data_IF_220681785733
#
_entry.id   IF_220681785733
#
_cell.length_a   1.000
_cell.length_b   1.000
_cell.length_c   1.000
_cell.angle_alpha   90.00
_cell.angle_beta   90.00
_cell.angle_gamma   90.00
#
_symmetry.space_group_name_H-M   'P 1'
#
loop_
_entity.id
_entity.type
_entity.pdbx_description
1 polymer ?
#
# COMPACT_ATOMS: atom_id res chain seq x y z
N UNK A 1 6.65 14.14 -76.80
CA UNK A 1 6.41 14.79 -76.11
C UNK A 1 6.21 14.84 -74.50
N UNK A 2 7.11 14.83 -73.93
CA UNK A 2 7.13 15.72 -72.41
C UNK A 2 5.98 14.80 -71.75
N UNK A 3 5.96 14.55 -70.24
CA UNK A 3 6.85 14.64 -68.75
C UNK A 3 6.68 13.78 -68.10
N UNK A 4 7.69 13.40 -67.17
CA UNK A 4 7.67 13.18 -65.95
C UNK A 4 6.41 13.65 -64.91
N UNK A 5 6.22 13.22 -63.80
CA UNK A 5 6.71 12.58 -62.59
C UNK A 5 6.17 12.21 -60.95
N UNK A 6 5.79 11.26 -60.90
CA UNK A 6 5.90 10.72 -59.34
C UNK A 6 4.69 11.82 -58.29
N UNK A 7 3.67 11.29 -57.60
CA UNK A 7 3.42 11.28 -56.09
C UNK A 7 2.58 10.05 -55.92
N UNK A 8 3.29 9.47 -54.74
CA UNK A 8 2.21 8.95 -53.42
C UNK A 8 0.90 9.06 -52.98
N UNK A 9 0.51 8.19 -52.63
CA UNK A 9 -0.49 8.31 -51.19
C UNK A 9 -1.95 8.01 -51.07
N UNK A 10 -2.61 6.96 -50.54
CA UNK A 10 -3.43 6.51 -50.16
C UNK A 10 -4.20 5.65 -50.91
N UNK A 11 -3.49 3.95 -50.54
CA UNK A 11 -5.06 2.86 -50.07
C UNK A 11 -5.84 3.30 -49.44
N UNK A 12 -6.93 3.91 -49.80
CA UNK A 12 -8.35 3.98 -49.38
C UNK A 12 -8.90 2.38 -49.85
N UNK A 13 -9.12 1.21 -48.36
CA UNK A 13 -9.22 0.07 -48.66
C UNK A 13 -10.74 0.43 -48.00
N UNK A 14 -11.62 0.75 -48.23
CA UNK A 14 -13.36 0.84 -47.95
C UNK A 14 -13.45 -0.87 -48.46
N UNK A 15 -13.32 -1.61 -47.04
CA UNK A 15 -14.13 -2.86 -47.43
C UNK A 15 -15.45 -3.02 -46.06
N UNK A 16 -16.46 -3.07 -46.09
CA UNK A 16 -17.56 -3.81 -45.23
C UNK A 16 -17.38 -4.87 -44.74
N UNK A 17 -17.57 -5.24 -43.45
CA UNK A 17 -18.18 -5.91 -42.78
C UNK A 17 -18.34 -7.25 -43.38
N UNK A 18 -17.29 -8.15 -42.88
CA UNK A 18 -17.59 -9.87 -42.74
C UNK A 18 -16.70 -10.08 -41.75
N UNK A 19 -17.45 -9.86 -40.52
CA UNK A 19 -16.67 -11.01 -39.47
C UNK A 19 -17.95 -11.42 -38.43
N UNK A 20 -18.31 -12.35 -39.15
CA UNK A 20 -19.42 -13.14 -38.22
C UNK A 20 -18.66 -13.90 -36.64
N UNK A 21 -18.75 -12.75 -35.95
CA UNK A 21 -18.28 -13.38 -34.58
C UNK A 21 -19.81 -14.09 -33.94
N UNK A 22 -20.27 -14.78 -34.25
CA UNK A 22 -21.06 -15.80 -33.57
C UNK A 22 -21.26 -15.22 -32.32
N UNK A 23 -22.43 -14.60 -31.61
CA UNK A 23 -22.82 -14.18 -30.40
C UNK A 23 -22.59 -15.59 -29.50
N UNK A 24 -22.96 -16.63 -29.79
CA UNK A 24 -23.53 -18.45 -29.13
C UNK A 24 -21.84 -18.60 -28.96
N UNK A 25 -20.98 -18.39 -29.52
CA UNK A 25 -19.44 -18.82 -29.03
C UNK A 25 -18.99 -18.03 -28.06
N UNK A 26 -19.61 -16.27 -28.15
CA UNK A 26 -19.35 -15.20 -26.83
C UNK A 26 -19.76 -15.68 -25.65
N UNK A 27 -21.15 -16.19 -25.74
CA UNK A 27 -22.41 -17.01 -24.60
C UNK A 27 -21.54 -18.11 -24.34
N UNK A 28 -20.85 -18.90 -24.88
CA UNK A 28 -20.07 -20.00 -24.57
C UNK A 28 -19.09 -19.87 -23.73
N UNK A 29 -18.24 -19.03 -24.22
CA UNK A 29 -17.28 -18.45 -23.39
C UNK A 29 -17.29 -17.70 -21.87
N UNK A 30 -18.55 -16.66 -22.16
CA UNK A 30 -19.14 -16.05 -21.02
C UNK A 30 -20.72 -17.18 -20.51
N UNK A 31 -19.94 -17.96 -19.73
CA UNK A 31 -20.94 -19.13 -18.74
C UNK A 31 -21.45 -18.25 -18.15
N UNK A 32 -22.09 -17.72 -18.33
CA UNK A 32 -22.90 -17.28 -16.95
C UNK A 32 -23.76 -18.44 -16.00
N UNK A 33 -22.83 -18.27 -15.34
CA UNK A 33 -22.94 -19.52 -14.14
C UNK A 33 -24.56 -19.85 -14.10
N UNK A 34 -24.78 -20.76 -13.77
CA UNK A 34 -26.01 -21.41 -13.36
C UNK A 34 -25.89 -20.91 -11.87
N UNK A 35 -27.28 -19.81 -11.22
CA UNK A 35 -27.22 -19.42 -10.27
C UNK A 35 -26.63 -20.50 -9.34
N UNK A 36 -25.74 -19.91 -8.40
CA UNK A 36 -24.80 -21.02 -7.60
C UNK A 36 -25.96 -21.83 -6.56
N UNK A 37 -25.62 -22.71 -5.96
CA UNK A 37 -27.01 -23.29 -5.08
C UNK A 37 -26.51 -22.39 -3.99
N UNK A 38 -27.58 -22.64 -2.74
CA UNK A 38 -27.47 -22.18 -1.38
C UNK A 38 -26.14 -22.58 -0.84
N UNK A 39 -26.12 -24.07 -1.39
CA UNK A 39 -25.25 -24.62 -0.61
C UNK A 39 -23.54 -24.56 -1.14
N UNK A 40 -23.16 -24.34 -2.42
CA UNK A 40 -21.95 -23.61 -3.19
C UNK A 40 -21.86 -21.76 -2.79
N UNK A 41 -22.59 -21.30 -2.18
CA UNK A 41 -22.50 -19.89 -1.82
C UNK A 41 -22.29 -20.21 -0.63
N UNK A 42 -22.60 -20.84 0.23
CA UNK A 42 -22.75 -21.13 1.87
C UNK A 42 -20.89 -21.54 1.76
N UNK A 43 -20.21 -22.77 0.95
CA UNK A 43 -19.07 -23.03 1.15
C UNK A 43 -18.25 -22.07 0.54
N UNK A 44 -18.23 -21.20 -0.34
CA UNK A 44 -17.80 -20.18 -0.83
C UNK A 44 -17.85 -19.22 0.30
N UNK A 45 -18.63 -18.92 0.66
CA UNK A 45 -18.44 -17.43 1.87
C UNK A 45 -17.50 -18.30 2.89
N UNK A 46 -17.49 -19.69 3.33
CA UNK A 46 -17.18 -20.10 4.33
C UNK A 46 -15.74 -20.84 4.23
N UNK A 47 -15.00 -21.07 2.86
CA UNK A 47 -13.90 -21.11 2.34
C UNK A 47 -12.89 -19.99 1.79
N UNK A 48 -13.64 -18.85 1.68
CA UNK A 48 -13.29 -17.56 1.33
C UNK A 48 -12.83 -16.85 3.13
N UNK A 49 -13.72 -17.02 4.15
CA UNK A 49 -13.66 -16.92 5.71
C UNK A 49 -12.02 -17.88 5.72
N UNK A 50 -11.99 -18.82 6.11
CA UNK A 50 -11.26 -19.86 6.37
C UNK A 50 -9.62 -19.27 5.52
N UNK A 51 -9.68 -19.02 4.58
CA UNK A 51 -8.50 -18.50 3.25
C UNK A 51 -8.11 -17.09 3.73
N UNK A 52 -8.86 -16.15 4.39
CA UNK A 52 -8.63 -14.90 4.69
C UNK A 52 -7.78 -15.12 6.16
N UNK A 53 -8.40 -16.11 6.89
CA UNK A 53 -7.58 -16.11 8.71
C UNK A 53 -6.65 -16.93 8.17
N UNK A 54 -6.04 -17.48 6.95
CA UNK A 54 -4.76 -18.03 6.93
C UNK A 54 -3.55 -17.67 6.20
N UNK A 55 -3.87 -16.57 5.44
CA UNK A 55 -3.00 -15.74 4.22
C UNK A 55 -2.79 -14.71 5.25
N UNK A 56 -2.10 -14.47 6.24
CA UNK A 56 -0.79 -13.93 7.06
C UNK A 56 -0.36 -14.33 8.01
N UNK A 57 1.00 -13.43 8.04
CA UNK A 57 2.17 -14.25 9.27
C UNK A 57 2.72 -13.30 9.38
N UNK A 58 3.65 -12.97 10.51
CA UNK A 58 4.46 -12.70 11.35
C UNK A 58 5.97 -13.48 11.08
N UNK A 59 7.34 -12.61 10.53
CA UNK A 59 8.53 -13.42 10.46
C UNK A 59 9.07 -12.25 11.06
N UNK A 60 10.25 -12.75 11.61
CA UNK A 60 11.11 -12.13 12.17
C UNK A 60 12.65 -12.40 11.35
N UNK A 61 12.81 -11.28 10.82
CA UNK A 61 14.20 -11.30 9.89
C UNK A 61 15.42 -11.40 10.60
N UNK A 62 16.18 -12.84 10.31
CA UNK A 62 17.76 -13.13 10.80
C UNK A 62 18.36 -12.52 9.83
N UNK A 63 19.45 -11.77 10.16
CA UNK A 63 20.42 -11.53 9.47
C UNK A 63 21.39 -12.47 9.36
N UNK A 64 22.32 -12.55 8.24
CA UNK A 64 23.65 -13.24 8.80
C UNK A 64 24.35 -12.73 8.66
N UNK A 65 25.54 -12.08 8.84
CA UNK A 65 27.08 -11.75 8.94
C UNK A 65 27.59 -11.17 7.64
N UNK A 66 27.71 -12.22 6.34
CA UNK A 66 27.84 -12.27 5.61
C UNK A 66 26.98 -11.65 4.32
N UNK A 67 25.68 -11.72 4.40
CA UNK A 67 24.41 -11.50 3.56
C UNK A 67 23.79 -10.51 3.44
N UNK A 68 24.82 -9.28 2.87
CA UNK A 68 24.33 -7.90 2.99
C UNK A 68 23.70 -7.48 2.01
N UNK A 69 23.64 -8.12 0.97
CA UNK A 69 23.00 -7.14 -0.35
C UNK A 69 21.17 -8.16 -0.48
N UNK A 70 20.65 -6.99 -0.98
CA UNK A 70 19.33 -8.29 -1.39
C UNK A 70 18.86 -9.12 -2.66
N UNK A 71 20.12 -8.91 -3.20
CA UNK A 71 20.32 -9.85 -3.79
C UNK A 71 20.48 -11.19 -3.49
N UNK A 72 20.72 -11.61 -2.17
CA UNK A 72 21.71 -12.10 -1.16
C UNK A 72 20.30 -13.01 -0.55
N UNK A 73 19.59 -12.36 -0.19
CA UNK A 73 18.45 -12.75 0.64
C UNK A 73 17.57 -13.83 0.05
N UNK A 74 17.11 -14.54 1.03
CA UNK A 74 16.37 -15.52 0.12
C UNK A 74 15.41 -16.00 1.72
N UNK A 75 14.50 -16.96 1.92
CA UNK A 75 13.06 -17.09 2.56
C UNK A 75 13.37 -18.22 4.07
N UNK A 76 14.67 -18.59 3.84
CA UNK A 76 14.81 -19.05 5.22
C UNK A 76 15.62 -17.92 6.72
N UNK A 77 15.47 -16.50 5.61
CA UNK A 77 16.17 -15.55 6.78
C UNK A 77 15.12 -15.30 7.33
N UNK A 78 13.44 -15.55 6.81
CA UNK A 78 12.43 -15.45 7.72
C UNK A 78 11.93 -16.64 8.14
N UNK A 79 11.94 -16.23 9.37
CA UNK A 79 11.86 -17.55 10.70
C UNK A 79 10.07 -16.98 11.32
N UNK A 80 8.78 -17.91 11.38
CA UNK A 80 8.08 -17.68 11.94
C UNK A 80 7.98 -17.35 13.49
N UNK A 81 7.88 -15.82 13.47
CA UNK A 81 8.14 -15.12 14.76
C UNK A 81 7.24 -16.39 16.25
N UNK A 82 7.95 -16.09 16.98
CA UNK A 82 7.70 -16.88 18.28
C UNK A 82 8.15 -16.37 19.24
N UNK A 83 7.86 -16.22 20.56
CA UNK A 83 8.09 -15.55 21.98
C UNK A 83 9.80 -15.85 22.37
N UNK A 84 10.23 -17.20 21.96
CA UNK A 84 11.68 -17.72 22.35
C UNK A 84 12.20 -17.32 21.08
N UNK A 85 11.88 -16.70 19.89
CA UNK A 85 13.50 -16.32 19.07
C UNK A 85 13.19 -14.54 19.21
N UNK A 86 12.62 -14.04 20.39
CA UNK A 86 12.73 -12.43 20.48
C UNK A 86 14.19 -11.95 21.56
N UNK A 87 14.94 -11.18 21.14
CA UNK A 87 15.65 -10.66 22.42
C UNK A 87 15.54 -9.45 23.12
N UNK A 88 15.98 -9.09 24.02
CA UNK A 88 15.62 -7.98 24.98
C UNK A 88 15.96 -6.30 24.24
N UNK A 89 15.94 -6.23 23.27
CA UNK A 89 16.14 -4.84 21.91
C UNK A 89 14.07 -4.74 21.42
N UNK A 90 14.00 -2.99 21.63
CA UNK A 90 12.76 -2.79 21.12
C UNK A 90 12.22 -3.45 19.56
N UNK A 91 11.37 -3.30 19.17
CA UNK A 91 11.18 -4.33 17.14
C UNK A 91 10.56 -3.07 16.85
N UNK A 92 11.31 -3.22 15.58
CA UNK A 92 10.67 -2.89 14.32
C UNK A 92 10.03 -3.88 13.61
N UNK A 93 8.30 -3.82 13.03
CA UNK A 93 7.85 -4.59 12.10
C UNK A 93 7.40 -3.64 10.96
N UNK A 94 7.92 -4.32 9.90
CA UNK A 94 8.06 -4.00 8.83
C UNK A 94 6.33 -4.30 8.05
N UNK A 95 5.57 -3.59 7.63
CA UNK A 95 4.02 -3.66 7.13
C UNK A 95 3.90 -3.19 6.11
N UNK A 96 3.96 -3.96 5.17
CA UNK A 96 3.98 -3.71 3.53
C UNK A 96 2.60 -3.15 2.74
N UNK A 97 2.31 -2.06 1.84
CA UNK A 97 1.38 -2.00 0.94
C UNK A 97 0.44 -3.23 0.38
N UNK A 98 -0.46 -2.54 -0.47
CA UNK A 98 -1.43 -3.68 -1.25
C UNK A 98 -0.75 -4.44 -2.21
N UNK A 99 -0.90 -5.54 -2.26
CA UNK A 99 -0.93 -6.38 -3.60
C UNK A 99 -1.80 -6.22 -4.35
N UNK A 100 -1.61 -5.49 -5.95
CA UNK A 100 -2.62 -5.43 -6.40
C UNK A 100 -2.69 -6.54 -7.99
N UNK A 101 -1.98 -7.56 -7.17
CA UNK A 101 -2.37 -9.02 -7.94
C UNK A 101 -3.15 -10.69 -7.48
N UNK A 102 -3.44 -9.90 -6.00
CA UNK A 102 -4.05 -10.42 -4.83
C UNK A 102 -5.46 -10.33 -5.11
N UNK A 103 -6.16 -11.28 -5.05
CA UNK A 103 -7.48 -11.65 -5.42
C UNK A 103 -8.14 -12.27 -4.23
N UNK A 104 -9.22 -12.21 -3.31
CA UNK A 104 -9.83 -12.56 -2.56
C UNK A 104 -10.36 -14.02 -2.23
N UNK A 105 -10.46 -14.66 -3.66
CA UNK A 105 -10.66 -16.08 -3.62
C UNK A 105 -9.23 -16.83 -4.50
N UNK A 106 -8.27 -16.14 -4.08
CA UNK A 106 -6.84 -16.63 -3.62
C UNK A 106 -6.97 -17.69 -2.76
N UNK A 107 -6.10 -19.16 -3.05
CA UNK A 107 -5.85 -19.62 -1.89
C UNK A 107 -5.00 -19.24 -1.14
N UNK A 108 -4.69 -19.67 -0.10
CA UNK A 108 -3.31 -19.10 1.07
C UNK A 108 -2.72 -19.35 0.29
N UNK A 109 -1.17 -18.35 0.38
CA UNK A 109 0.01 -18.07 -0.29
C UNK A 109 1.24 -18.94 0.72
N UNK A 110 2.04 -19.90 0.33
CA UNK A 110 2.94 -20.48 0.94
C UNK A 110 3.53 -19.62 1.44
N UNK A 111 4.75 -20.04 2.25
CA UNK A 111 6.11 -19.12 2.67
C UNK A 111 7.08 -18.14 1.61
N UNK A 112 6.88 -18.76 1.10
CA UNK A 112 8.31 -18.52 -0.50
C UNK A 112 7.37 -17.23 -0.98
N UNK A 113 6.01 -17.41 -1.53
CA UNK A 113 5.33 -16.28 -2.07
C UNK A 113 5.26 -15.20 -1.14
N UNK A 114 4.73 -15.56 0.11
CA UNK A 114 4.49 -14.15 1.56
C UNK A 114 6.07 -13.78 1.52
N UNK A 115 6.48 -14.29 1.41
CA UNK A 115 8.56 -13.67 1.59
C UNK A 115 8.71 -13.16 0.51
N UNK A 116 8.34 -13.34 -0.72
CA UNK A 116 8.81 -12.72 -1.89
C UNK A 116 8.11 -11.49 -2.12
N UNK A 117 6.47 -11.46 -1.38
CA UNK A 117 5.47 -10.13 -1.69
C UNK A 117 6.06 -8.82 -0.91
N UNK A 118 6.62 -9.71 0.61
CA UNK A 118 7.42 -8.77 1.87
C UNK A 118 8.58 -7.94 0.74
N UNK A 119 9.31 -8.79 0.48
CA UNK A 119 10.39 -8.35 -0.40
C UNK A 119 10.39 -7.42 -1.70
N UNK A 120 9.40 -7.48 -2.30
CA UNK A 120 9.15 -6.95 -3.36
C UNK A 120 8.84 -5.42 -2.68
N UNK A 121 8.61 -5.34 -1.51
CA UNK A 121 8.95 -3.66 -1.13
C UNK A 121 9.66 -3.47 -0.21
N UNK A 122 10.67 -4.60 0.92
CA UNK A 122 11.11 -4.19 2.00
C UNK A 122 12.80 -4.59 1.35
N UNK A 123 13.13 -4.91 0.26
CA UNK A 123 14.35 -5.48 -0.31
C UNK A 123 15.32 -4.39 0.31
N UNK A 124 15.48 -3.27 -0.16
CA UNK A 124 16.08 -1.69 0.14
C UNK A 124 16.19 -1.64 1.99
N UNK A 125 15.23 -1.92 2.51
CA UNK A 125 15.45 -1.81 3.96
C UNK A 125 15.53 -3.35 4.67
N UNK A 126 15.74 -3.97 4.28
CA UNK A 126 16.21 -5.40 4.70
C UNK A 126 17.80 -5.18 4.49
N UNK A 127 18.17 -4.76 3.20
CA UNK A 127 19.70 -4.63 2.78
C UNK A 127 20.36 -3.57 3.61
N UNK A 128 19.91 -2.83 3.93
CA UNK A 128 20.27 -1.39 5.20
C UNK A 128 20.25 -1.95 6.12
N UNK A 129 19.35 -2.23 7.11
CA UNK A 129 19.39 -3.10 8.11
C UNK A 129 20.55 -4.50 8.24
N UNK A 130 20.58 -5.16 7.00
CA UNK A 130 21.69 -6.07 7.36
C UNK A 130 23.07 -5.19 7.15
N UNK A 131 23.16 -3.96 6.82
CA UNK A 131 24.44 -3.66 6.58
C UNK A 131 24.38 -2.43 8.31
N UNK A 132 24.06 -2.78 8.73
CA UNK A 132 23.59 -1.89 10.22
C UNK A 132 23.46 -0.33 9.74
N UNK A 133 23.13 0.09 9.05
CA UNK A 133 22.87 1.49 8.73
C UNK A 133 22.48 2.29 9.66
N UNK A 134 22.69 3.54 10.62
CA UNK A 134 22.33 4.01 11.78
C UNK A 134 22.15 2.82 13.38
N UNK A 135 23.03 2.22 12.76
CA UNK A 135 22.99 1.04 14.00
C UNK A 135 21.88 0.48 14.14
N UNK A 136 20.70 0.41 12.63
CA UNK A 136 19.72 -0.44 13.12
C UNK A 136 19.29 -1.69 13.64
N UNK A 137 20.54 -2.69 13.14
CA UNK A 137 20.37 -4.19 13.70
C UNK A 137 20.84 -4.30 14.69
N UNK A 138 22.12 -3.28 15.32
CA UNK A 138 22.75 -3.39 16.72
C UNK A 138 21.68 -2.95 17.32
N UNK A 139 20.47 -1.71 17.77
CA UNK A 139 19.32 -1.49 18.29
C UNK A 139 18.04 -2.34 18.19
N UNK A 140 17.75 -2.58 17.30
CA UNK A 140 16.79 -3.35 17.04
C UNK A 140 16.44 -4.60 16.81
N UNK A 141 15.26 -5.36 16.92
CA UNK A 141 15.12 -6.57 16.42
C UNK A 141 13.84 -6.35 14.84
N UNK A 142 14.25 -6.64 13.46
CA UNK A 142 13.28 -6.64 12.46
C UNK A 142 12.66 -7.67 11.90
N UNK A 143 11.31 -7.38 12.64
CA UNK A 143 10.57 -8.10 11.85
C UNK A 143 9.35 -7.78 10.47
N UNK A 144 8.77 -8.37 10.11
CA UNK A 144 8.03 -8.02 8.82
C UNK A 144 6.27 -8.71 9.04
N UNK A 145 5.35 -7.96 8.79
CA UNK A 145 4.09 -8.82 8.14
C UNK A 145 3.80 -8.40 7.32
N UNK A 146 3.06 -10.17 6.84
CA UNK A 146 2.29 -10.10 5.82
C UNK A 146 0.66 -10.56 5.46
N UNK A 147 -0.04 -10.00 4.99
CA UNK A 147 -1.24 -10.00 5.09
C UNK A 147 -1.69 -10.52 3.79
N UNK A 148 -3.45 -10.76 3.68
CA UNK A 148 -4.17 -10.92 2.47
C UNK A 148 -4.36 -9.47 2.40
N UNK A 149 -3.59 -8.61 1.21
CA UNK A 149 -4.28 -7.50 1.17
C UNK A 149 -5.28 -7.23 0.40
N UNK A 150 -6.04 -7.61 -0.17
CA UNK A 150 -7.54 -8.09 -1.01
C UNK A 150 -8.49 -7.60 -0.28
N UNK A 151 -8.27 -8.45 0.82
CA UNK A 151 -9.08 -8.32 2.43
C UNK A 151 -9.53 -7.15 3.07
N UNK A 152 -10.52 -6.35 3.81
CA UNK A 152 -10.94 -5.22 4.51
C UNK A 152 -9.46 -4.75 5.78
N UNK A 153 -9.09 -3.62 5.81
CA UNK A 153 -8.30 -2.79 6.72
C UNK A 153 -8.31 -3.59 7.68
N UNK A 154 -9.62 -3.31 8.28
CA UNK A 154 -9.95 -3.56 9.75
C UNK A 154 -9.60 -5.02 9.88
N UNK A 155 -10.17 -6.04 8.94
CA UNK A 155 -9.59 -7.57 9.62
C UNK A 155 -8.15 -7.82 9.27
N UNK A 156 -7.54 -7.01 8.32
CA UNK A 156 -6.14 -6.90 8.76
C UNK A 156 -5.34 -6.66 9.74
N UNK A 157 -5.86 -5.24 10.24
CA UNK A 157 -5.65 -4.70 11.53
C UNK A 157 -5.94 -5.62 13.17
N UNK A 158 -7.17 -6.08 12.62
CA UNK A 158 -7.17 -7.26 13.93
C UNK A 158 -6.19 -8.43 13.65
N UNK A 159 -5.70 -9.06 12.26
CA UNK A 159 -5.10 -10.22 12.84
C UNK A 159 -3.28 -9.78 12.69
N UNK A 160 -3.25 -8.52 12.75
CA UNK A 160 -2.00 -7.57 12.76
C UNK A 160 -1.67 -7.88 14.37
N UNK A 161 -2.56 -6.97 14.88
CA UNK A 161 -2.61 -7.19 16.70
C UNK A 161 -2.76 -8.72 16.83
N UNK A 162 -3.54 -9.51 16.56
CA UNK A 162 -3.77 -11.54 17.28
C UNK A 162 -2.31 -11.29 17.00
N UNK A 163 -1.14 -11.27 15.95
CA UNK A 163 -0.22 -11.84 15.85
C UNK A 163 0.63 -11.44 16.85
N UNK A 164 0.77 -9.89 17.04
CA UNK A 164 1.85 -9.17 17.96
C UNK A 164 1.35 -9.83 19.39
N UNK A 165 0.38 -9.73 19.71
CA UNK A 165 0.28 -10.12 21.54
C UNK A 165 0.22 -11.79 21.32
N UNK A 166 0.48 -12.31 20.71
CA UNK A 166 0.59 -13.92 20.21
C UNK A 166 2.31 -13.87 20.60
N UNK A 167 3.24 -13.19 20.31
CA UNK A 167 4.40 -12.85 20.27
C UNK A 167 5.05 -11.77 21.73
N UNK A 168 4.55 -11.01 21.58
CA UNK A 168 5.21 -9.60 22.37
C UNK A 168 4.20 -9.27 23.41
N UNK A 169 4.83 -8.83 24.59
CA UNK A 169 4.24 -7.79 25.51
C UNK A 169 4.46 -6.46 25.46
N UNK A 170 4.45 -6.17 26.29
CA UNK A 170 4.18 -4.35 26.00
C UNK A 170 5.44 -3.88 26.51
N UNK A 171 6.44 -4.35 27.34
CA UNK A 171 7.90 -4.37 27.57
C UNK A 171 8.55 -4.45 25.97
N UNK A 172 8.15 -4.92 25.05
CA UNK A 172 8.97 -5.46 24.13
C UNK A 172 9.03 -3.90 23.14
N UNK A 173 8.36 -3.19 22.99
CA UNK A 173 8.25 -1.65 22.69
C UNK A 173 8.32 -1.83 20.95
N UNK A 174 6.84 -2.56 20.92
CA UNK A 174 7.03 -2.63 18.54
C UNK A 174 6.71 -1.14 18.30
N UNK A 175 7.80 -1.04 17.49
CA UNK A 175 7.09 0.17 16.39
C UNK A 175 6.85 -0.77 15.43
N UNK A 176 5.82 0.25 14.64
CA UNK A 176 5.12 -0.17 13.40
C UNK A 176 5.50 0.28 12.22
N UNK A 177 6.64 0.14 11.33
CA UNK A 177 7.12 1.14 10.19
C UNK A 177 6.50 0.75 9.13
N UNK A 178 5.55 1.07 8.27
CA UNK A 178 4.36 1.29 7.58
C UNK A 178 4.09 1.60 6.19
N UNK A 179 4.22 1.10 5.25
CA UNK A 179 4.18 1.76 3.37
C UNK A 179 2.78 1.45 3.39
N UNK A 180 2.37 2.51 2.91
CA UNK A 180 0.95 2.83 1.91
C UNK A 180 -0.10 2.11 2.65
N UNK A 181 -1.12 0.96 2.41
CA UNK A 181 -2.30 0.84 2.54
C UNK A 181 -1.61 -0.01 4.58
N UNK A 182 -0.33 -0.43 4.70
CA UNK A 182 -0.25 -0.90 5.80
C UNK A 182 0.13 0.11 6.82
N UNK A 183 0.06 1.18 6.62
CA UNK A 183 0.06 2.22 7.52
C UNK A 183 -1.40 2.52 8.22
N UNK A 184 -2.69 2.28 7.36
CA UNK A 184 -3.75 2.21 7.11
C UNK A 184 -4.55 0.45 8.13
N UNK A 185 -3.31 -0.46 7.99
CA UNK A 185 -3.62 -1.87 8.75
C UNK A 185 -3.38 -1.55 10.40
N UNK A 186 -2.06 -1.02 10.07
CA UNK A 186 -1.17 -0.39 11.07
C UNK A 186 -2.20 0.58 12.09
N UNK A 187 -2.47 1.43 11.93
CA UNK A 187 -3.53 2.42 12.51
C UNK A 187 -4.82 1.46 12.83
N UNK A 188 -5.14 0.66 12.31
CA UNK A 188 -6.48 -0.28 12.65
C UNK A 188 -5.73 -0.97 13.86
N UNK A 189 -5.10 -1.90 13.85
CA UNK A 189 -4.02 -2.50 14.82
C UNK A 189 -3.87 -2.03 16.08
N UNK A 190 -3.68 -0.63 15.63
CA UNK A 190 -3.89 0.47 17.01
C UNK A 190 -4.59 0.67 17.88
N UNK A 191 -5.88 1.04 16.97
CA UNK A 191 -7.07 1.00 17.74
C UNK A 191 -7.81 0.02 18.13
N UNK A 192 -7.68 -1.02 17.34
CA UNK A 192 -8.20 -2.37 17.67
C UNK A 192 -8.91 -2.67 19.09
N UNK A 193 -9.89 -2.98 19.47
CA UNK A 193 -10.27 -3.66 20.78
C UNK A 193 -9.53 -4.92 21.60
N UNK A 194 -9.02 -5.44 20.00
CA UNK A 194 -8.36 -6.95 20.54
C UNK A 194 -6.62 -6.12 21.24
N UNK A 195 -6.25 -4.92 20.62
CA UNK A 195 -4.59 -4.42 21.41
C UNK A 195 -5.22 -3.71 23.12
N UNK A 196 -5.57 -5.21 23.70
CA UNK A 196 -5.46 -4.93 25.25
C UNK A 196 -3.98 -5.25 25.97
N UNK A 197 -3.37 -5.96 25.08
CA UNK A 197 -2.26 -5.44 25.75
C UNK A 197 -0.98 -3.99 24.89
N UNK A 198 -1.61 -3.89 24.56
CA UNK A 198 -1.09 -2.36 24.37
C UNK A 198 0.41 -2.43 23.55
N UNK A 199 0.83 -3.47 22.99
CA UNK A 199 1.89 -3.47 22.63
C UNK A 199 2.52 -2.64 21.26
N UNK A 200 1.75 -2.30 20.39
CA UNK A 200 2.45 -1.35 19.78
C UNK A 200 2.29 0.29 20.31
N UNK A 201 3.68 0.22 20.54
CA UNK A 201 4.52 1.74 21.09
C UNK A 201 4.16 3.24 20.08
N UNK A 202 4.53 2.65 18.81
CA UNK A 202 4.31 3.67 17.88
C UNK A 202 4.03 3.18 16.32
N UNK A 203 3.64 4.29 15.57
CA UNK A 203 3.67 3.83 14.03
C UNK A 203 3.87 5.07 13.10
N UNK A 204 4.95 4.48 12.60
CA UNK A 204 5.91 5.49 11.92
C UNK A 204 5.29 4.99 10.29
N UNK A 205 4.26 5.51 9.62
CA UNK A 205 3.36 5.43 8.34
C UNK A 205 4.26 6.11 6.77
N UNK A 206 4.57 5.45 5.78
CA UNK A 206 5.47 5.91 4.84
C UNK A 206 4.28 5.72 3.79
N UNK A 207 3.71 7.43 3.19
CA UNK A 207 2.98 7.41 2.15
C UNK A 207 1.35 6.92 1.77
N UNK A 208 1.18 7.04 3.46
CA UNK A 208 -0.17 5.74 3.84
C UNK A 208 -1.57 6.83 3.21
N UNK A 209 -2.11 6.47 2.48
CA UNK A 209 -3.45 7.07 2.02
C UNK A 209 -4.63 7.21 3.47
N UNK A 210 -4.31 8.11 4.20
CA UNK A 210 -5.07 8.02 5.47
C UNK A 210 -6.72 8.42 5.06
N UNK A 211 -7.31 9.27 3.88
CA UNK A 211 -8.19 9.53 3.61
C UNK A 211 -7.84 8.90 2.54
N UNK A 212 -7.63 7.53 2.26
CA UNK A 212 -7.35 7.16 0.95
C UNK A 212 -6.47 7.80 -0.65
N UNK A 213 -6.85 7.46 -1.85
CA UNK A 213 -6.65 7.60 -2.67
C UNK A 213 -7.44 7.70 -3.66
N UNK A 214 -7.55 9.22 -4.21
CA UNK A 214 -8.50 9.58 -5.19
C UNK A 214 -8.50 8.69 -6.38
N UNK A 215 -7.62 7.94 -7.10
CA UNK A 215 -7.41 6.69 -7.41
C UNK A 215 -8.47 5.61 -6.93
N UNK A 216 -8.51 5.17 -5.73
CA UNK A 216 -9.84 4.15 -5.09
C UNK A 216 -11.02 5.09 -5.39
N UNK A 217 -11.40 6.28 -5.76
CA UNK A 217 -12.66 6.49 -5.95
C UNK A 217 -13.56 6.86 -7.01
N UNK A 218 -14.31 5.80 -7.30
CA UNK A 218 -15.32 6.17 -8.91
C UNK A 218 -15.66 7.00 -9.34
N UNK A 219 -16.00 7.71 -7.82
CA UNK A 219 -16.14 9.38 -8.22
C UNK A 219 -15.13 10.26 -8.96
N UNK A 220 -14.42 10.12 -8.95
CA UNK A 220 -12.90 10.79 -9.14
C UNK A 220 -12.14 10.07 -10.24
N UNK A 221 -12.60 8.69 -10.60
CA UNK A 221 -12.15 7.87 -12.08
C UNK A 221 -12.50 8.48 -13.01
N UNK A 222 -13.78 9.11 -13.36
CA UNK A 222 -14.34 9.93 -14.75
C UNK A 222 -14.50 8.65 -15.89
N UNK A 223 -14.06 9.18 -16.84
CA UNK A 223 -13.81 8.22 -18.06
C UNK A 223 -12.06 8.19 -18.30
N UNK A 224 -11.55 7.48 -17.17
CA UNK A 224 -9.74 7.38 -17.88
C UNK A 224 -9.39 6.49 -18.51
N UNK A 225 -10.13 5.99 -19.86
CA UNK A 225 -10.37 5.11 -20.75
C UNK A 225 -9.22 3.40 -19.69
N UNK A 226 -8.31 3.06 -20.26
CA UNK A 226 -7.34 2.24 -19.81
C UNK A 226 -7.05 2.14 -18.66
N UNK A 227 -6.77 2.98 -17.82
CA UNK A 227 -6.15 3.57 -16.87
C UNK A 227 -7.32 3.21 -16.00
N UNK A 228 -8.30 3.62 -15.74
CA UNK A 228 -9.61 3.70 -15.40
C UNK A 228 -9.61 1.70 -15.34
N UNK A 229 -9.84 1.05 -16.26
CA UNK A 229 -9.81 -0.10 -16.27
C UNK A 229 -8.77 -0.39 -15.77
N UNK A 230 -7.28 -0.49 -15.31
CA UNK A 230 -6.80 -0.68 -14.57
C UNK A 230 -6.74 -0.64 -12.56
N UNK A 231 -7.56 0.43 -12.76
CA UNK A 231 -7.63 1.02 -11.14
C UNK A 231 -8.89 0.30 -10.96
N UNK A 232 -9.15 0.72 -11.74
CA UNK A 232 -11.01 -0.75 -11.11
C UNK A 232 -10.75 -1.77 -11.35
N UNK A 233 -10.44 -2.80 -11.77
CA UNK A 233 -9.50 -4.20 -11.91
C UNK A 233 -8.73 -3.62 -10.23
N UNK A 234 -7.67 -3.02 -9.74
CA UNK A 234 -7.38 -3.08 -8.67
C UNK A 234 -7.86 -2.71 -7.22
N UNK A 235 -8.90 -1.77 -7.85
CA UNK A 235 -9.76 -1.61 -6.14
C UNK A 235 -11.17 -2.25 -6.10
N UNK A 236 -11.52 -3.03 -7.23
CA UNK A 236 -12.47 -4.42 -7.09
C UNK A 236 -12.31 -5.32 -5.85
N UNK A 237 -11.57 -5.92 -5.07
CA UNK A 237 -11.49 -6.12 -3.52
C UNK A 237 -11.79 -5.28 -2.66
N UNK A 238 -12.04 -6.42 -1.45
CA UNK A 238 -12.33 -5.43 -0.68
C UNK A 238 -11.67 -4.65 0.55
N UNK A 239 -9.93 -5.03 -0.06
CA UNK A 239 -9.25 -4.50 0.66
C UNK A 239 -8.80 -3.08 -0.17
N UNK A 240 -8.98 -2.98 -1.42
CA UNK A 240 -9.03 -1.80 -2.61
C UNK A 240 -9.56 -0.77 -2.56
N UNK A 241 -11.68 -0.94 -1.82
CA UNK A 241 -12.81 -0.62 -1.78
C UNK A 241 -12.32 0.84 -0.39
N UNK A 242 -11.28 -0.22 0.73
CA UNK A 242 -10.99 0.85 2.04
C UNK A 242 -9.57 1.48 1.49
N UNK A 243 -9.20 1.23 0.08
CA UNK A 243 -8.47 2.63 -0.01
C UNK A 243 -9.12 3.92 -0.53
N UNK A 244 -10.69 3.80 -0.77
CA UNK A 244 -11.29 4.70 -1.71
C UNK A 244 -11.18 6.25 -0.90
N UNK A 245 -11.16 6.78 -1.83
CA UNK A 245 -10.78 8.60 -0.78
C UNK A 245 -12.41 8.62 -0.05
N UNK A 246 -12.32 9.80 1.21
CA UNK A 246 -13.33 10.48 1.46
C UNK A 246 -13.22 11.75 2.15
N UNK A 247 -13.98 12.07 2.37
CA UNK A 247 -13.75 14.01 2.74
C UNK A 247 -14.06 13.82 4.13
N UNK A 248 -13.62 13.11 4.73
CA UNK A 248 -13.39 12.98 6.53
C UNK A 248 -14.58 14.00 6.72
N UNK A 249 -16.15 13.59 6.36
CA UNK A 249 -17.47 14.48 6.46
C UNK A 249 -17.40 14.38 8.37
N UNK A 250 -17.12 13.53 9.11
CA UNK A 250 -17.45 13.15 10.45
C UNK A 250 -16.71 13.93 11.18
N UNK A 251 -15.58 14.39 11.07
CA UNK A 251 -14.29 14.52 12.29
C UNK A 251 -14.27 15.89 12.61
N UNK A 252 -13.36 16.25 13.63
CA UNK A 252 -13.55 17.89 14.51
C UNK A 252 -12.39 18.76 14.04
N UNK A 253 -11.43 17.86 13.18
CA UNK A 253 -10.05 18.77 12.29
C UNK A 253 -10.05 18.70 10.64
N UNK A 254 -9.69 19.77 10.55
CA UNK A 254 -9.74 20.06 8.81
C UNK A 254 -9.33 19.08 7.81
N UNK A 255 -10.46 18.88 7.22
CA UNK A 255 -10.46 18.06 5.96
C UNK A 255 -11.70 17.87 5.09
N UNK A 256 -11.41 18.07 3.74
CA UNK A 256 -10.16 18.58 2.70
C UNK A 256 -10.25 19.84 2.83
N UNK A 257 -9.05 20.63 2.38
CA UNK A 257 -9.16 22.06 1.85
C UNK A 257 -10.60 22.17 0.60
N UNK A 258 -11.64 23.15 0.35
CA UNK A 258 -12.26 23.27 -0.52
C UNK A 258 -11.81 23.08 -1.70
N UNK A 259 -10.73 23.29 -1.91
CA UNK A 259 -9.98 23.25 -3.48
C UNK A 259 -9.92 21.70 -3.57
N UNK A 260 -9.74 20.96 -3.08
CA UNK A 260 -9.27 19.27 -2.62
C UNK A 260 -10.60 18.13 -2.74
N UNK A 261 -12.11 18.65 -2.18
CA UNK A 261 -12.72 17.85 -1.97
C UNK A 261 -13.36 17.55 -3.45
N UNK A 262 -13.18 16.00 -3.27
CA UNK A 262 -14.26 14.77 -4.37
C UNK A 262 -15.83 14.84 -4.14
N UNK A 263 -16.06 14.92 -4.91
CA UNK A 263 -17.55 15.46 -5.22
C UNK A 263 -18.00 13.78 -4.70
N UNK A 264 -19.22 13.64 -3.46
CA UNK A 264 -19.69 12.00 -3.30
C UNK A 264 -18.73 11.35 -3.17
N UNK A 265 -17.55 11.56 -2.87
CA UNK A 265 -16.30 10.73 -2.11
C UNK A 265 -16.64 10.36 -0.73
N UNK A 266 -17.09 9.36 -0.24
CA UNK A 266 -17.08 8.73 1.39
C UNK A 266 -17.05 7.23 1.24
N UNK A 267 -15.84 7.04 1.94
CA UNK A 267 -15.35 5.59 3.04
C UNK A 267 -15.76 5.76 4.09
N UNK A 268 -16.91 4.80 4.88
CA UNK A 268 -17.30 4.88 5.78
C UNK A 268 -16.40 4.10 6.62
N UNK A 269 -15.56 3.18 6.40
CA UNK A 269 -13.87 2.90 7.30
C UNK A 269 -13.50 3.84 7.54
N UNK A 270 -12.82 4.23 6.67
CA UNK A 270 -12.13 5.60 6.89
C UNK A 270 -12.35 6.36 7.86
N UNK A 271 -13.59 6.86 7.70
CA UNK A 271 -14.27 7.97 8.32
C UNK A 271 -14.66 7.61 10.04
N UNK A 272 -14.31 6.18 10.52
CA UNK A 272 -14.74 5.74 11.49
C UNK A 272 -13.04 5.78 12.34
N UNK A 273 -12.26 5.31 11.33
CA UNK A 273 -10.60 5.26 11.59
C UNK A 273 -10.51 6.76 11.60
N UNK A 274 -10.80 7.78 10.95
CA UNK A 274 -10.51 8.91 11.05
C UNK A 274 -11.42 9.55 12.20
N UNK A 275 -12.19 9.26 12.88
CA UNK A 275 -12.97 9.98 13.80
C UNK A 275 -11.75 9.17 15.24
N UNK A 276 -11.18 7.99 15.68
CA UNK A 276 -10.43 7.77 16.58
C UNK A 276 -9.29 8.37 16.34
N UNK A 277 -8.83 8.95 17.55
CA UNK A 277 -8.43 9.83 18.30
C UNK A 277 -7.14 9.63 19.35
N UNK A 278 -7.70 8.89 20.32
CA UNK A 278 -7.08 8.12 21.67
C UNK A 278 -5.59 7.44 21.66
N UNK A 279 -4.94 7.59 20.54
CA UNK A 279 -3.56 7.29 20.62
C UNK A 279 -2.73 7.94 19.03
N UNK A 280 -2.91 8.82 18.67
CA UNK A 280 -2.82 9.56 17.33
C UNK A 280 -1.16 10.43 18.13
N UNK A 281 -1.23 10.32 19.48
CA UNK A 281 0.37 10.79 20.03
C UNK A 281 1.26 9.41 20.00
N UNK A 282 0.30 8.64 19.29
CA UNK A 282 1.65 7.11 19.00
C UNK A 282 1.81 7.54 17.58
N UNK A 283 1.33 8.22 16.57
CA UNK A 283 1.47 8.09 15.16
C UNK A 283 2.37 9.25 14.30
N UNK A 284 2.99 9.13 13.62
CA UNK A 284 4.18 10.23 12.72
C UNK A 284 4.21 9.80 11.13
N UNK A 285 3.95 10.40 10.33
CA UNK A 285 3.43 10.52 9.05
C UNK A 285 4.44 10.82 7.80
N UNK A 286 5.33 10.27 7.14
CA UNK A 286 5.47 10.34 6.07
C UNK A 286 5.17 10.61 4.82
N UNK A 287 4.68 11.44 3.94
CA UNK A 287 3.99 11.87 2.98
C UNK A 287 5.06 12.09 1.72
N UNK A 288 4.73 11.69 0.24
CA UNK A 288 5.35 12.57 -0.44
C UNK A 288 4.89 13.44 -1.69
N UNK A 289 5.32 14.72 -2.15
CA UNK A 289 4.66 15.82 -2.31
C UNK A 289 6.06 15.42 -3.59
N UNK A 290 6.17 14.92 -4.91
CA UNK A 290 6.24 15.38 -6.22
C UNK A 290 6.30 16.87 -6.74
N UNK A 291 8.14 17.54 -6.14
CA UNK A 291 8.02 18.69 -6.62
C UNK A 291 7.43 18.62 -8.53
N UNK A 292 8.09 17.51 -9.59
CA UNK A 292 7.59 17.52 -10.58
C UNK A 292 7.09 16.01 -11.02
N UNK A 293 6.37 15.90 -12.19
CA UNK A 293 5.63 14.95 -12.41
C UNK A 293 6.29 13.93 -13.34
N UNK A 294 6.50 14.71 -14.33
CA UNK A 294 7.24 13.81 -15.59
C UNK A 294 9.18 14.68 -14.86
N UNK A 295 9.84 13.51 -15.38
CA UNK A 295 11.09 13.48 -14.83
C UNK A 295 11.26 13.73 -13.32
N UNK A 296 10.71 13.31 -12.78
CA UNK A 296 10.86 13.59 -11.42
C UNK A 296 12.17 12.26 -10.84
N UNK A 297 13.19 13.00 -10.08
CA UNK A 297 14.45 12.05 -9.81
C UNK A 297 14.13 10.58 -9.50
N UNK A 298 14.39 9.38 -10.08
CA UNK A 298 14.12 7.92 -9.74
C UNK A 298 12.76 7.26 -9.78
N UNK A 299 12.14 8.43 -10.15
CA UNK A 299 10.42 7.79 -10.19
C UNK A 299 10.27 6.45 -11.07
N UNK A 300 9.89 5.51 -10.48
CA UNK A 300 9.00 4.83 -11.58
C UNK A 300 7.60 5.39 -12.62
N UNK A 301 7.85 5.17 -13.71
CA UNK A 301 6.86 5.39 -14.83
C UNK A 301 5.28 5.68 -14.13
N UNK A 302 5.03 4.35 -13.43
CA UNK A 302 3.13 4.75 -12.76
C UNK A 302 3.48 5.54 -11.84
N UNK A 303 4.12 6.36 -11.19
CA UNK A 303 4.28 7.11 -10.55
C UNK A 303 3.83 8.26 -10.78
N UNK A 304 4.77 8.66 -12.05
CA UNK A 304 4.62 9.79 -12.61
C UNK A 304 3.52 10.08 -14.07
N UNK A 305 3.32 8.86 -13.98
CA UNK A 305 1.86 8.75 -14.68
C UNK A 305 0.37 9.23 -13.47
N UNK A 306 0.79 9.06 -12.42
CA UNK A 306 -0.32 9.31 -11.45
C UNK A 306 -0.29 10.39 -11.15
N UNK A 307 0.72 11.04 -10.73
CA UNK A 307 1.51 12.58 -10.68
C UNK A 307 0.83 13.18 -11.46
N UNK A 308 0.65 13.28 -12.91
CA UNK A 308 0.39 14.40 -13.65
C UNK A 308 -1.27 13.83 -13.90
N UNK A 309 -1.97 12.71 -13.68
CA UNK A 309 -3.33 12.51 -13.46
C UNK A 309 -4.02 13.50 -12.10
N UNK A 310 -3.36 13.14 -10.95
CA UNK A 310 -3.94 13.98 -10.25
C UNK A 310 -3.64 15.18 -9.84
N UNK A 311 -2.37 16.18 -10.22
CA UNK A 311 -2.29 17.42 -11.27
C UNK A 311 -3.18 18.05 -12.15
N UNK A 312 -3.85 17.22 -13.17
CA UNK A 312 -4.63 17.42 -14.05
C UNK A 312 -6.22 17.28 -13.56
N UNK A 313 -6.18 16.48 -12.57
CA UNK A 313 -8.33 16.19 -12.03
C UNK A 313 -8.21 17.26 -11.52
N UNK A 314 -9.83 17.09 -11.42
CA UNK A 314 -10.59 17.86 -10.78
C UNK A 314 -11.51 17.15 -9.39
N UNK A 315 -10.97 17.19 -8.56
CA UNK A 315 -10.13 18.73 -8.28
C UNK A 315 -8.57 18.23 -8.50
N UNK A 316 -8.57 19.30 -8.21
CA UNK A 316 -6.85 18.99 -8.71
C UNK A 316 -5.71 18.80 -7.93
N UNK A 317 -4.99 17.98 -7.58
CA UNK A 317 -3.63 17.74 -7.23
C UNK A 317 -2.52 18.55 -7.20
N UNK A 318 -2.21 19.32 -7.57
CA UNK A 318 -1.24 19.99 -8.16
C UNK A 318 0.42 20.44 -7.52
N UNK A 319 1.42 18.88 -7.59
CA UNK A 319 2.48 19.13 -6.64
C UNK A 319 1.88 19.00 -5.51
N UNK A 320 1.11 18.05 -4.82
CA UNK A 320 0.43 17.65 -3.45
C UNK A 320 0.35 15.97 -3.64
N UNK A 321 1.19 15.44 -4.21
CA UNK A 321 1.22 13.82 -4.49
C UNK A 321 2.64 13.09 -4.31
N UNK A 322 2.26 11.68 -3.86
CA UNK A 322 3.34 11.08 -4.78
C UNK A 322 3.15 10.31 -5.22
N UNK A 323 2.05 10.44 -6.59
CA UNK A 323 2.06 9.75 -7.58
C UNK A 323 0.69 9.09 -7.00
N UNK A 324 0.34 8.83 -5.85
CA UNK A 324 -0.33 7.60 -5.74
C UNK A 324 -1.69 8.25 -4.47
N UNK A 325 -1.43 9.28 -3.71
CA UNK A 325 -1.82 9.52 -2.29
C UNK A 325 -1.44 11.07 -2.28
N UNK A 326 -2.47 11.88 -2.17
CA UNK A 326 -2.62 13.19 -1.95
C UNK A 326 -2.10 13.27 -0.42
N UNK A 327 -1.13 14.95 -0.17
CA UNK A 327 -0.69 15.08 0.89
C UNK A 327 -1.62 15.10 1.54
N UNK A 328 -2.75 15.62 1.67
CA UNK A 328 -3.72 15.93 2.64
C UNK A 328 -4.46 15.01 3.16
N UNK A 329 -4.35 13.40 2.37
CA UNK A 329 -4.37 11.87 2.88
C UNK A 329 -3.28 11.60 3.59
N UNK A 330 -1.84 11.58 2.83
CA UNK A 330 -0.75 11.23 3.33
C UNK A 330 -0.56 11.70 4.96
N UNK A 331 -0.72 13.03 5.19
CA UNK A 331 -0.46 13.44 6.41
C UNK A 331 -1.30 13.33 7.15
N UNK A 332 -2.66 12.44 7.30
CA UNK A 332 -4.23 12.70 8.79
C UNK A 332 -4.45 14.24 8.47
N UNK A 333 -4.61 15.11 6.95
CA UNK A 333 -4.88 15.96 6.82
C UNK A 333 -4.18 17.33 8.29
N UNK A 334 -5.14 17.86 9.08
CA UNK A 334 -4.48 18.75 9.96
C UNK A 334 -4.84 18.14 11.89
N UNK A 335 -4.94 16.75 11.16
CA UNK A 335 -4.82 15.76 12.74
C UNK A 335 -3.61 15.71 13.40
N UNK A 336 -2.67 15.74 12.91
CA UNK A 336 -1.73 15.34 13.49
C UNK A 336 -0.52 16.73 13.76
N UNK A 337 -0.15 16.87 15.14
CA UNK A 337 0.86 18.01 14.78
C UNK A 337 2.25 18.03 13.60
N UNK A 338 2.45 19.52 13.17
CA UNK A 338 3.27 19.57 12.60
C UNK A 338 4.89 18.73 12.45
N UNK A 339 5.04 18.74 14.15
CA UNK A 339 6.16 17.92 13.87
C UNK A 339 6.15 16.40 14.05
N UNK A 340 5.04 15.99 13.32
CA UNK A 340 4.92 14.43 13.09
C UNK A 340 4.46 14.14 11.86
N UNK A 341 4.47 15.18 10.93
CA UNK A 341 3.86 15.02 9.64
C UNK A 341 5.37 15.60 8.56
N UNK A 342 6.26 14.55 7.79
CA UNK A 342 7.40 14.87 7.65
C UNK A 342 7.14 14.58 5.79
N UNK A 343 6.99 16.16 5.42
CA UNK A 343 6.67 16.02 3.27
C UNK A 343 8.32 15.70 2.91
N UNK A 344 8.46 14.52 1.35
CA UNK A 344 9.48 14.56 1.20
C UNK A 344 8.90 14.34 -0.16
N UNK A 345 9.49 15.43 -0.55
CA UNK A 345 9.86 15.65 -2.57
C UNK A 345 10.54 13.38 -3.09
N UNK A 346 9.67 12.72 -2.68
CA UNK A 346 9.70 11.27 -3.43
C UNK A 346 8.17 10.78 -3.78
N UNK A 347 8.65 10.09 -4.86
CA UNK A 347 7.44 9.17 -4.89
C UNK A 347 7.17 8.39 -3.91
N UNK A 348 5.76 7.46 -4.26
CA UNK A 348 5.04 6.72 -3.19
C UNK A 348 5.88 5.19 -3.26
N UNK A 349 6.60 4.96 -3.97
CA UNK A 349 7.97 3.59 -4.12
C UNK A 349 8.70 4.19 -3.23
N UNK A 350 9.51 5.35 -3.49
CA UNK A 350 10.80 5.85 -2.73
C UNK A 350 10.32 5.73 -1.25
N UNK A 351 8.79 6.48 -0.65
CA UNK A 351 8.61 6.36 0.33
C UNK A 351 9.49 5.04 1.46
N UNK A 352 8.95 3.77 0.82
CA UNK A 352 9.56 2.42 1.26
C UNK A 352 11.02 1.98 0.91
N UNK A 353 11.61 3.46 0.90
CA UNK A 353 13.19 3.18 0.38
C UNK A 353 13.65 2.46 -1.45
N UNK A 354 12.62 1.91 -1.48
CA UNK A 354 12.64 1.49 -3.37
C UNK A 354 12.99 2.82 -4.27
N UNK A 355 13.88 2.17 -5.42
CA UNK A 355 13.45 3.00 -6.77
C UNK A 355 13.60 4.44 -6.64
N UNK A 356 15.16 4.91 -5.62
CA UNK A 356 16.05 6.05 -5.27
C UNK A 356 16.66 6.61 -6.68
N UNK A 357 16.96 7.67 -7.03
CA UNK A 357 18.08 7.87 -7.72
C UNK A 357 19.40 7.25 -7.54
N UNK A 358 19.87 7.11 -6.57
CA UNK A 358 20.81 6.57 -6.09
C UNK A 358 20.87 5.50 -4.87
N UNK A 359 21.90 4.66 -4.58
CA UNK A 359 22.08 4.65 -3.01
C UNK A 359 22.59 5.73 -1.74
N UNK A 360 23.09 6.61 -2.09
CA UNK A 360 23.15 8.10 -1.24
C UNK A 360 21.82 8.12 -0.74
N UNK A 361 21.28 8.83 -1.79
CA UNK A 361 19.54 9.45 -1.43
C UNK A 361 18.41 8.63 -0.64
N UNK A 362 18.75 7.60 -0.89
CA UNK A 362 18.23 5.89 -0.36
C UNK A 362 18.84 5.55 1.05
N UNK A 363 19.51 5.82 1.69
CA UNK A 363 20.43 5.93 3.13
C UNK A 363 20.14 6.72 3.92
N UNK A 364 20.20 7.93 3.30
CA UNK A 364 19.44 9.20 3.95
C UNK A 364 18.66 9.58 4.38
N UNK A 365 17.46 8.88 3.21
CA UNK A 365 16.05 9.11 3.81
C UNK A 365 15.85 7.72 4.72
N UNK A 366 16.71 6.43 4.74
CA UNK A 366 16.40 5.21 5.44
C UNK A 366 16.94 6.07 7.19
N UNK A 367 18.21 6.34 7.11
CA UNK A 367 18.77 6.97 8.34
C UNK A 367 17.70 8.46 8.82
N UNK A 368 17.66 9.39 8.50
CA UNK A 368 16.37 10.31 8.76
C UNK A 368 15.27 9.64 9.27
N UNK A 369 14.88 8.28 8.80
CA UNK A 369 13.42 7.56 9.62
C UNK A 369 13.83 6.81 11.02
N UNK A 370 15.00 6.04 10.60
CA UNK A 370 15.45 5.75 11.73
C UNK A 370 16.01 6.31 13.00
N UNK A 371 16.51 7.66 12.81
CA UNK A 371 16.98 8.67 13.46
C UNK A 371 15.78 9.49 14.23
N UNK A 372 14.52 9.59 13.44
CA UNK A 372 13.34 9.29 13.98
C UNK A 372 12.37 8.43 15.13
N UNK A 373 12.70 7.62 14.44
CA UNK A 373 12.58 6.24 15.11
C UNK A 373 13.17 6.00 16.60
N UNK A 374 14.52 6.72 16.53
CA UNK A 374 15.49 6.60 18.08
C UNK A 374 15.07 7.55 19.08
N UNK A 375 14.68 8.64 18.86
CA UNK A 375 14.02 9.74 19.27
C UNK A 375 12.68 9.68 20.19
N UNK A 376 11.81 8.96 19.51
CA UNK A 376 10.23 8.58 20.14
C UNK A 376 10.79 7.59 21.43
#
# INVERSE_FOLDING_TARGET
MKTARASAMILLFSFFVSCNLSWDKIREKLDLKKPKSLAEEILSGLTYAFWAETNHELYKFIPVPFVLLKSQFNADQFAVASAELKENKPKIVLVHGWDFKEKNSNPPTDKFTKVSNLRGTWDDALELYSQNVSNAQTNYELYTFTYRTSDYVENNGRRLIEKLNSVFSPEDKVILLAHSMGGLVSRSALYHSNNTGDVIDFVVSLGTPYLGSPFASSSYQGNFGTLGDLIGFMTGTEGGKDLAYTNALGTSYQVPIPAEFIGGAFNPYLERLLSESSKDDRVSVYFGEMSVCSGHPGSEAIYTIGCTFLNNGSPSFTNKSDGIVTSTSGKLSSKLPALRQFVKDLDHAQLSFRSHVDNTSRNNYFVEVITWIDGL
#
